data_IF_174433153710
#
_entry.id   IF_174433153710
#
_cell.length_a   1.000
_cell.length_b   1.000
_cell.length_c   1.000
_cell.angle_alpha   90.00
_cell.angle_beta   90.00
_cell.angle_gamma   90.00
#
_symmetry.space_group_name_H-M   'P 1'
#
loop_
_entity.id
_entity.type
_entity.pdbx_description
1 polymer ?
#
# COMPACT_ATOMS: atom_id res chain seq x y z
N UNK A 1 -11.61 -33.49 -17.41
CA UNK A 1 -13.43 -33.05 -17.17
C UNK A 1 -12.66 -31.52 -16.71
N UNK A 2 -13.96 -30.79 -16.76
CA UNK A 2 -13.98 -29.84 -16.40
C UNK A 2 -13.90 -29.24 -14.59
N UNK A 3 -12.78 -28.70 -14.13
CA UNK A 3 -12.49 -28.46 -12.90
C UNK A 3 -13.87 -28.50 -11.81
N UNK A 4 -14.63 -28.91 -10.90
CA UNK A 4 -15.31 -28.63 -10.42
C UNK A 4 -15.17 -26.80 -9.59
N UNK A 5 -16.12 -26.75 -8.75
CA UNK A 5 -16.23 -25.71 -8.25
C UNK A 5 -15.62 -25.59 -6.80
N UNK A 6 -15.67 -26.87 -6.25
CA UNK A 6 -15.07 -27.31 -4.96
C UNK A 6 -13.82 -27.69 -5.36
N UNK A 7 -13.26 -28.27 -6.18
CA UNK A 7 -11.79 -28.83 -6.64
C UNK A 7 -11.28 -27.45 -6.81
N UNK A 8 -11.74 -26.14 -7.56
CA UNK A 8 -11.07 -25.02 -7.63
C UNK A 8 -11.16 -24.00 -6.18
N UNK A 9 -11.90 -24.48 -5.45
CA UNK A 9 -11.76 -23.58 -3.95
C UNK A 9 -10.97 -24.24 -3.24
N UNK A 10 -10.96 -25.46 -3.37
CA UNK A 10 -9.60 -26.58 -2.37
C UNK A 10 -7.93 -26.07 -3.20
N UNK A 11 -8.55 -26.11 -4.33
CA UNK A 11 -6.88 -25.51 -5.04
C UNK A 11 -6.72 -24.29 -4.61
N UNK A 12 -7.48 -22.88 -4.45
CA UNK A 12 -7.31 -21.76 -4.34
C UNK A 12 -6.96 -21.60 -2.66
N UNK A 13 -7.29 -22.27 -1.95
CA UNK A 13 -7.20 -22.59 -0.39
C UNK A 13 -5.79 -22.89 -0.51
N UNK A 14 -5.49 -24.29 -0.75
CA UNK A 14 -3.84 -24.86 -0.63
C UNK A 14 -3.19 -23.72 -1.04
N UNK A 15 -3.02 -22.66 -2.28
CA UNK A 15 -1.90 -21.82 -2.76
C UNK A 15 -2.28 -20.87 -1.32
N UNK A 16 -3.53 -20.53 -1.20
CA UNK A 16 -3.70 -19.81 0.46
C UNK A 16 -2.68 -19.87 1.45
N UNK A 17 -2.75 -20.55 1.89
CA UNK A 17 -2.16 -21.85 3.00
C UNK A 17 -0.60 -21.95 2.91
N UNK A 18 -0.03 -22.06 1.55
CA UNK A 18 1.33 -22.33 1.10
C UNK A 18 1.98 -20.65 1.36
N UNK A 19 2.22 -20.44 2.71
CA UNK A 19 3.23 -19.39 2.70
C UNK A 19 4.34 -19.37 2.33
N UNK A 20 5.12 -19.81 1.43
CA UNK A 20 6.42 -20.13 0.89
C UNK A 20 6.04 -19.51 -0.92
N UNK A 21 4.94 -19.59 -0.69
CA UNK A 21 4.62 -18.95 -2.58
C UNK A 21 3.63 -17.85 -2.44
N UNK A 22 2.76 -18.09 -1.59
CA UNK A 22 1.48 -16.97 -1.41
C UNK A 22 2.02 -15.45 -1.58
N UNK A 23 1.49 -14.71 -2.41
CA UNK A 23 1.62 -12.90 -2.20
C UNK A 23 0.46 -12.91 -2.04
N UNK A 24 -0.68 -12.73 -2.19
CA UNK A 24 -2.00 -12.02 -1.97
C UNK A 24 -3.00 -12.83 -2.85
N UNK A 25 -4.70 -12.60 -1.87
CA UNK A 25 -5.86 -13.12 -2.85
C UNK A 25 -6.57 -12.43 -2.66
N UNK A 26 -7.31 -12.16 -3.43
CA UNK A 26 -8.64 -11.24 -3.78
C UNK A 26 -10.02 -11.98 -3.28
N UNK A 27 -10.92 -11.72 -2.74
CA UNK A 27 -12.27 -12.34 -3.20
C UNK A 27 -13.30 -10.81 -3.21
N UNK A 28 -14.12 -11.30 -4.26
CA UNK A 28 -14.54 -9.93 -4.90
C UNK A 28 -15.68 -9.88 -5.38
N UNK A 29 -16.84 -9.43 -5.76
CA UNK A 29 -18.46 -8.99 -6.31
C UNK A 29 -18.82 -10.22 -5.87
N UNK A 30 -20.54 -9.69 -5.02
CA UNK A 30 -21.73 -11.12 -4.81
C UNK A 30 -22.10 -11.72 -6.00
N UNK A 31 -22.13 -12.79 -5.55
CA UNK A 31 -23.38 -14.07 -6.32
C UNK A 31 -24.31 -13.47 -6.46
N UNK A 32 -25.23 -13.86 -7.34
CA UNK A 32 -26.78 -13.36 -7.79
C UNK A 32 -27.45 -14.12 -6.06
N UNK A 33 -28.19 -13.91 -5.85
CA UNK A 33 -29.24 -14.02 -4.67
C UNK A 33 -28.06 -14.34 -3.43
N UNK A 34 -27.28 -14.04 -3.19
CA UNK A 34 -26.09 -13.97 -1.89
C UNK A 34 -25.69 -12.68 -1.40
N UNK A 35 -25.85 -12.86 -0.03
CA UNK A 35 -25.40 -12.00 0.90
C UNK A 35 -23.88 -12.34 1.42
N UNK A 36 -23.24 -11.15 1.40
CA UNK A 36 -21.98 -10.87 1.68
C UNK A 36 -21.40 -9.76 3.13
N UNK A 37 -20.89 -10.24 3.52
CA UNK A 37 -20.91 -9.02 5.08
C UNK A 37 -19.33 -8.29 4.62
N UNK A 38 -18.67 -8.75 3.50
CA UNK A 38 -18.16 -7.42 2.62
C UNK A 38 -18.04 -7.31 1.36
N UNK A 39 -17.76 -6.23 0.59
CA UNK A 39 -17.60 -6.34 -0.50
C UNK A 39 -16.46 -7.05 -1.51
N UNK A 40 -15.39 -6.87 -0.47
CA UNK A 40 -14.00 -7.26 -0.91
C UNK A 40 -13.59 -7.93 0.39
N UNK A 41 -12.65 -8.50 0.05
CA UNK A 41 -11.61 -8.66 1.31
C UNK A 41 -10.32 -9.34 0.15
N UNK A 42 -8.95 -8.56 0.60
CA UNK A 42 -7.94 -8.35 0.43
C UNK A 42 -7.02 -9.49 1.36
N UNK A 43 -6.46 -10.35 1.00
CA UNK A 43 -5.33 -10.95 1.99
C UNK A 43 -3.78 -10.90 1.25
N UNK A 44 -3.05 -10.63 2.30
CA UNK A 44 -1.31 -10.88 1.89
C UNK A 44 -0.89 -11.84 3.37
N UNK A 45 0.47 -11.75 2.92
CA UNK A 45 1.56 -12.71 3.89
C UNK A 45 2.26 -11.38 4.08
N UNK A 46 2.25 -11.48 5.57
CA UNK A 46 3.16 -10.00 6.34
C UNK A 46 3.82 -10.83 7.57
N UNK A 47 4.79 -10.29 7.63
CA UNK A 47 6.23 -11.04 9.05
C UNK A 47 5.96 -9.96 9.88
N UNK A 48 5.18 -10.07 11.26
CA UNK A 48 5.08 -9.04 12.56
C UNK A 48 5.97 -9.65 13.34
N UNK A 49 7.06 -9.35 13.87
CA UNK A 49 7.99 -9.27 14.95
C UNK A 49 8.16 -10.91 14.85
N UNK A 50 8.70 -10.78 13.66
CA UNK A 50 9.59 -12.07 13.27
C UNK A 50 8.52 -13.39 12.91
N UNK A 51 6.79 -13.17 12.89
CA UNK A 51 6.15 -14.61 12.61
C UNK A 51 4.93 -13.71 11.50
N UNK A 52 4.91 -15.11 10.50
CA UNK A 52 4.30 -14.97 9.46
C UNK A 52 2.67 -15.19 9.82
N UNK A 53 2.01 -13.81 9.18
CA UNK A 53 0.19 -13.67 9.24
C UNK A 53 -0.61 -13.56 8.09
N UNK A 54 -1.31 -14.13 7.73
CA UNK A 54 -1.97 -13.83 7.20
C UNK A 54 -2.94 -12.15 7.34
N UNK A 55 -2.78 -11.35 6.32
CA UNK A 55 -3.39 -10.04 6.98
C UNK A 55 -5.03 -9.72 6.12
N UNK A 56 -6.21 -9.55 6.74
CA UNK A 56 -7.14 -9.45 5.86
C UNK A 56 -7.25 -8.51 5.97
N UNK A 57 -7.59 -7.53 4.58
CA UNK A 57 -8.52 -6.11 5.25
C UNK A 57 -9.92 -6.69 4.18
N UNK A 58 -10.97 -6.20 5.13
CA UNK A 58 -12.16 -6.59 5.00
C UNK A 58 -13.03 -4.88 4.98
N UNK A 59 -13.60 -4.78 3.32
CA UNK A 59 -14.24 -3.75 3.26
C UNK A 59 -15.70 -3.71 3.02
N UNK A 60 -16.22 -3.29 3.61
CA UNK A 60 -18.00 -3.48 3.80
C UNK A 60 -18.32 -1.86 2.64
N UNK A 61 -17.80 -1.03 1.83
CA UNK A 61 -18.21 -0.07 0.85
C UNK A 61 -17.94 0.99 1.46
N UNK A 62 -17.90 0.78 2.98
CA UNK A 62 -18.07 2.50 3.72
C UNK A 62 -16.61 2.39 4.88
N UNK A 63 -16.09 1.87 5.44
CA UNK A 63 -14.81 1.35 6.03
C UNK A 63 -14.32 0.03 5.53
N UNK A 64 -12.91 -0.22 5.58
CA UNK A 64 -11.65 -1.15 5.77
C UNK A 64 -11.27 -1.25 7.27
N UNK A 65 -11.77 -2.93 7.59
CA UNK A 65 -11.06 -3.12 8.75
C UNK A 65 -9.66 -4.43 8.62
N UNK A 66 -9.12 -4.28 8.93
CA UNK A 66 -7.63 -5.34 9.02
C UNK A 66 -7.48 -6.19 10.55
N UNK A 67 -7.46 -7.90 9.91
CA UNK A 67 -7.21 -8.35 10.48
C UNK A 67 -5.86 -9.03 10.28
N UNK A 68 -5.26 -9.67 11.22
CA UNK A 68 -3.89 -10.41 11.37
C UNK A 68 -4.09 -11.85 12.27
N UNK A 69 -4.53 -12.72 11.14
CA UNK A 69 -4.16 -14.31 11.77
C UNK A 69 -2.89 -14.99 11.55
N UNK A 70 -2.59 -16.12 12.58
CA UNK A 70 -1.89 -16.98 11.85
C UNK A 70 -2.40 -18.02 10.69
N UNK A 71 -1.94 -18.59 9.91
CA UNK A 71 -1.79 -19.20 8.77
C UNK A 71 -3.10 -20.60 9.18
N UNK A 72 -2.57 -20.53 10.63
CA UNK A 72 -3.50 -21.77 11.37
C UNK A 72 -4.96 -21.30 11.70
N UNK A 73 -4.71 -20.22 12.08
CA UNK A 73 -6.34 -19.98 11.94
C UNK A 73 -7.35 -19.54 11.50
N UNK A 74 -6.84 -19.55 9.92
CA UNK A 74 -7.72 -18.86 9.36
C UNK A 74 -8.54 -20.13 8.51
N UNK A 75 -9.94 -19.82 8.56
CA UNK A 75 -10.92 -20.89 7.98
C UNK A 75 -11.07 -20.19 6.35
N UNK A 76 -9.82 -20.65 5.50
CA UNK A 76 -9.68 -20.21 3.97
C UNK A 76 -11.41 -20.69 3.34
N UNK A 77 -11.42 -22.04 3.82
CA UNK A 77 -12.95 -22.19 3.13
C UNK A 77 -14.13 -21.70 3.26
N UNK A 78 -13.99 -21.11 4.53
CA UNK A 78 -15.28 -20.40 4.88
C UNK A 78 -15.13 -19.49 3.90
N UNK A 79 -13.91 -18.45 4.00
CA UNK A 79 -14.18 -17.22 3.20
C UNK A 79 -14.16 -17.60 1.53
N UNK A 80 -13.88 -18.75 1.26
CA UNK A 80 -14.13 -19.06 -0.64
C UNK A 80 -15.26 -19.12 -0.65
N UNK A 81 -16.34 -19.89 0.50
CA UNK A 81 -17.73 -20.51 0.33
C UNK A 81 -18.56 -19.27 0.78
N UNK A 82 -18.21 -18.18 1.26
CA UNK A 82 -19.06 -17.09 1.87
C UNK A 82 -19.97 -16.36 0.64
N UNK A 83 -19.75 -16.56 -0.51
CA UNK A 83 -20.49 -16.12 -1.68
C UNK A 83 -19.88 -14.87 -3.11
N UNK A 84 -18.55 -14.79 -2.68
CA UNK A 84 -17.86 -14.07 -3.65
C UNK A 84 -18.16 -14.91 -5.00
N UNK A 85 -18.02 -14.33 -6.13
CA UNK A 85 -18.14 -14.51 -7.61
C UNK A 85 -16.86 -14.50 -8.06
N UNK A 86 -15.67 -13.85 -7.49
CA UNK A 86 -14.41 -13.87 -8.38
C UNK A 86 -13.73 -13.80 -6.85
N UNK A 87 -12.58 -14.74 -7.31
CA UNK A 87 -11.44 -15.15 -6.35
C UNK A 87 -10.06 -15.00 -7.08
N UNK A 88 -9.20 -14.63 -6.85
CA UNK A 88 -7.58 -14.09 -7.43
C UNK A 88 -6.98 -14.61 -6.31
N UNK A 89 -6.32 -15.29 -6.54
CA UNK A 89 -5.11 -16.35 -5.50
C UNK A 89 -3.37 -15.53 -6.52
N UNK A 90 -2.39 -14.90 -5.95
CA UNK A 90 -1.64 -14.77 -6.62
C UNK A 90 -0.61 -15.52 -6.06
N UNK A 91 0.38 -16.37 -6.71
CA UNK A 91 2.02 -16.92 -5.70
C UNK A 91 3.04 -16.31 -6.45
N UNK A 92 3.93 -16.42 -6.19
CA UNK A 92 5.42 -16.03 -6.77
C UNK A 92 5.69 -16.40 -8.23
N UNK A 93 4.82 -17.15 -8.98
CA UNK A 93 4.97 -17.68 -10.10
C UNK A 93 3.95 -18.29 -11.04
N UNK A 94 2.48 -17.72 -10.20
CA UNK A 94 1.19 -17.23 -11.19
C UNK A 94 0.29 -16.84 -10.93
N UNK A 95 -1.06 -16.39 -11.33
CA UNK A 95 -1.93 -16.07 -10.61
C UNK A 95 -2.80 -17.24 -11.17
N UNK A 96 -3.84 -17.56 -10.23
CA UNK A 96 -4.61 -18.29 -10.29
C UNK A 96 -6.23 -17.19 -9.37
N UNK A 97 -7.15 -17.40 -11.13
CA UNK A 97 -8.11 -16.67 -10.95
C UNK A 97 -9.50 -17.68 -11.51
N UNK A 98 -10.54 -17.69 -10.64
CA UNK A 98 -11.48 -18.31 -10.26
C UNK A 98 -12.99 -17.40 -10.30
N UNK A 99 -13.59 -17.63 -11.29
CA UNK A 99 -15.56 -16.80 -11.67
C UNK A 99 -16.20 -17.76 -11.31
N UNK A 100 -17.09 -17.29 -10.41
CA UNK A 100 -18.11 -18.25 -9.88
C UNK A 100 -18.96 -18.10 -11.13
N UNK A 101 -19.77 -18.89 -12.17
CA UNK A 101 -20.96 -18.14 -13.12
C UNK A 101 -22.45 -17.80 -12.34
N UNK A 102 -23.51 -17.41 -13.46
CA UNK A 102 -24.37 -17.48 -12.46
C UNK A 102 -25.28 -18.67 -12.90
N UNK A 103 -24.90 -19.83 -13.05
CA UNK A 103 -25.38 -21.46 -13.17
C UNK A 103 -24.45 -21.74 -11.43
N UNK A 104 -23.43 -21.40 -11.24
CA UNK A 104 -22.59 -21.71 -9.99
C UNK A 104 -21.41 -22.56 -10.32
N UNK A 105 -21.32 -22.68 -11.31
CA UNK A 105 -20.02 -23.13 -11.84
C UNK A 105 -19.26 -22.60 -12.26
N UNK A 106 -17.49 -22.97 -11.97
CA UNK A 106 -16.56 -22.32 -11.90
C UNK A 106 -15.91 -21.97 -13.14
N UNK A 107 -15.39 -21.14 -13.72
CA UNK A 107 -14.31 -20.73 -14.48
C UNK A 107 -12.93 -20.21 -14.29
N UNK A 108 -11.71 -21.32 -14.44
CA UNK A 108 -10.64 -21.02 -13.45
C UNK A 108 -9.89 -20.86 -14.88
N UNK A 109 -8.80 -20.05 -14.65
CA UNK A 109 -7.72 -19.36 -15.29
C UNK A 109 -6.57 -19.25 -14.86
N UNK A 110 -5.72 -20.00 -14.97
CA UNK A 110 -4.23 -19.44 -14.42
C UNK A 110 -3.24 -18.75 -15.64
N UNK A 111 -2.47 -17.83 -15.18
CA UNK A 111 -1.62 -16.90 -16.06
C UNK A 111 0.17 -17.14 -14.90
N UNK A 112 0.78 -17.96 -15.72
CA UNK A 112 2.61 -17.92 -14.87
C UNK A 112 2.23 -15.94 -15.36
N UNK A 113 3.17 -15.86 -14.30
CA UNK A 113 3.65 -14.46 -13.78
C UNK A 113 4.10 -14.71 -12.38
N UNK A 114 5.92 -13.86 -12.99
CA UNK A 114 6.36 -13.47 -11.80
C UNK A 114 5.96 -12.81 -10.42
N UNK A 115 5.97 -13.02 -9.67
CA UNK A 115 5.83 -11.28 -8.32
C UNK A 115 6.56 -11.84 -7.35
N UNK A 116 7.24 -10.72 -6.66
CA UNK A 116 7.65 -10.84 -5.35
C UNK A 116 6.64 -10.85 -4.22
N UNK A 117 7.17 -11.92 -2.87
CA UNK A 117 6.57 -11.56 -1.69
C UNK A 117 7.26 -10.17 -1.24
N UNK A 118 5.89 -9.30 -0.68
CA UNK A 118 6.11 -8.24 -0.03
C UNK A 118 5.64 -8.58 1.60
N UNK A 119 6.89 -9.20 2.73
CA UNK A 119 6.67 -9.01 3.35
C UNK A 119 5.94 -8.21 5.08
N UNK A 120 6.44 -7.19 4.31
CA UNK A 120 6.69 -5.59 5.36
C UNK A 120 4.73 -5.26 5.73
N UNK A 121 4.93 -5.75 7.20
CA UNK A 121 3.37 -5.25 7.46
C UNK A 121 3.34 -3.71 7.68
N UNK A 122 4.52 -2.88 8.12
CA UNK A 122 4.54 -1.51 7.76
C UNK A 122 4.93 -0.92 6.38
N UNK A 123 3.79 -0.20 6.03
CA UNK A 123 4.12 0.91 5.11
C UNK A 123 5.14 2.23 5.48
N UNK A 124 6.40 1.95 5.44
CA UNK A 124 7.09 2.79 5.42
C UNK A 124 7.13 4.05 4.76
N UNK A 125 6.29 4.91 5.37
CA UNK A 125 6.03 6.29 4.67
C UNK A 125 7.26 7.24 4.06
N UNK A 126 7.38 7.07 2.77
CA UNK A 126 8.56 7.56 2.13
C UNK A 126 8.58 9.05 2.95
N UNK A 127 9.46 9.78 3.07
CA UNK A 127 9.93 10.68 3.66
C UNK A 127 10.57 11.61 2.90
N UNK A 128 10.12 12.96 2.76
CA UNK A 128 10.97 13.65 1.96
C UNK A 128 12.26 14.28 2.47
N UNK A 129 12.54 14.34 4.08
CA UNK A 129 13.50 14.75 4.41
C UNK A 129 13.42 13.47 5.32
N UNK A 130 14.23 13.10 6.05
CA UNK A 130 15.10 12.26 7.19
C UNK A 130 14.71 12.84 8.57
N UNK A 131 14.14 11.68 9.19
CA UNK A 131 13.91 12.55 10.80
C UNK A 131 15.21 13.64 12.01
N UNK A 132 16.13 12.89 11.05
CA UNK A 132 17.24 13.51 11.86
C UNK A 132 18.48 14.49 10.98
N UNK A 133 17.67 14.79 9.92
CA UNK A 133 17.69 15.96 9.05
C UNK A 133 18.03 17.43 9.79
N UNK A 134 19.48 17.70 9.75
CA UNK A 134 19.90 19.38 10.05
C UNK A 134 18.62 20.36 10.60
N UNK A 135 18.17 20.38 9.35
CA UNK A 135 17.18 21.60 9.69
C UNK A 135 16.03 21.10 10.62
N UNK A 136 15.36 19.98 10.13
CA UNK A 136 14.37 19.70 11.34
C UNK A 136 14.69 19.57 12.66
N UNK A 137 15.80 19.39 13.14
CA UNK A 137 16.53 19.74 14.34
C UNK A 137 16.87 21.05 14.56
N UNK A 138 17.08 22.03 13.93
CA UNK A 138 17.49 23.39 14.25
C UNK A 138 15.90 24.20 14.69
N UNK A 139 14.87 24.00 13.62
CA UNK A 139 13.92 24.51 13.21
C UNK A 139 12.73 23.82 14.90
N UNK A 140 13.49 22.71 15.72
CA UNK A 140 13.17 22.13 17.02
C UNK A 140 12.10 21.41 16.39
N UNK A 141 11.57 20.80 14.96
CA UNK A 141 10.68 19.69 14.91
C UNK A 141 11.10 18.84 15.29
N UNK A 142 12.45 18.10 15.10
CA UNK A 142 13.29 16.62 15.62
C UNK A 142 13.84 17.04 16.77
N UNK A 143 14.34 15.90 17.71
CA UNK A 143 14.88 16.07 19.00
C UNK A 143 16.32 15.50 18.18
N UNK A 144 17.06 15.62 19.39
CA UNK A 144 18.76 15.24 19.17
C UNK A 144 18.84 13.81 18.63
N UNK A 145 17.58 12.77 19.30
CA UNK A 145 17.92 11.77 18.64
C UNK A 145 17.12 11.61 17.31
N UNK A 146 16.98 12.50 16.30
CA UNK A 146 16.27 12.42 15.43
C UNK A 146 14.79 12.11 15.45
N UNK A 147 13.97 12.08 16.36
CA UNK A 147 12.26 11.96 16.55
C UNK A 147 12.03 12.83 16.27
N UNK A 148 11.01 12.79 15.46
CA UNK A 148 10.00 14.19 15.17
C UNK A 148 9.06 14.24 16.80
N UNK A 149 9.26 15.09 17.19
CA UNK A 149 8.53 15.60 18.76
C UNK A 149 7.04 15.41 18.37
N UNK A 150 6.24 14.89 19.30
CA UNK A 150 4.68 14.45 19.04
C UNK A 150 4.15 16.05 18.84
N UNK A 151 4.44 17.16 19.71
CA UNK A 151 3.79 18.68 19.73
C UNK A 151 3.84 19.19 18.66
N UNK A 152 4.99 18.51 17.97
CA UNK A 152 5.27 19.61 16.03
C UNK A 152 4.87 18.67 15.12
N UNK A 153 4.15 17.67 15.39
CA UNK A 153 3.72 16.73 14.22
C UNK A 153 3.37 17.41 13.03
N UNK A 154 2.28 18.44 13.28
CA UNK A 154 1.41 19.17 12.11
C UNK A 154 2.03 20.07 11.75
N UNK A 155 3.48 20.57 12.23
CA UNK A 155 4.35 21.06 11.48
C UNK A 155 5.26 20.24 10.39
N UNK A 156 5.96 18.99 11.23
CA UNK A 156 6.59 18.39 10.39
C UNK A 156 5.72 17.39 8.90
N UNK A 157 4.56 17.48 9.39
CA UNK A 157 3.37 17.28 7.96
C UNK A 157 3.12 18.31 7.00
N UNK A 158 3.27 19.69 7.69
CA UNK A 158 2.94 21.08 6.63
C UNK A 158 4.61 20.67 6.18
N UNK A 159 5.58 20.77 6.49
CA UNK A 159 6.80 20.99 6.10
C UNK A 159 6.73 19.68 4.52
N UNK A 160 6.16 18.30 5.03
CA UNK A 160 6.60 17.13 4.08
C UNK A 160 5.27 17.63 2.26
N UNK A 161 4.00 17.98 3.15
CA UNK A 161 2.97 17.96 1.71
C UNK A 161 3.35 19.52 1.47
N UNK A 162 3.75 20.96 1.82
CA UNK A 162 4.80 21.73 0.75
C UNK A 162 5.94 20.81 0.06
N UNK A 163 6.83 20.55 0.82
CA UNK A 163 7.71 19.83 -0.09
C UNK A 163 7.31 19.00 -1.10
N UNK A 164 6.31 18.39 -1.09
CA UNK A 164 5.72 17.35 -2.10
C UNK A 164 5.05 18.09 -3.17
N UNK A 165 4.51 19.17 -3.02
CA UNK A 165 3.89 20.29 -4.05
C UNK A 165 4.56 20.98 -4.71
N UNK A 166 6.14 21.46 -4.09
CA UNK A 166 6.71 22.36 -4.55
C UNK A 166 7.52 21.69 -5.37
N UNK A 167 8.06 20.27 -5.02
CA UNK A 167 9.34 19.62 -6.46
C UNK A 167 8.81 19.21 -7.23
N UNK A 168 7.17 18.42 -7.75
CA UNK A 168 7.14 18.56 -9.15
C UNK A 168 6.44 19.84 -9.53
N UNK A 169 6.02 20.62 -9.00
CA UNK A 169 5.47 22.19 -9.94
C UNK A 169 6.52 23.17 -10.14
N UNK A 170 8.13 22.99 -9.47
CA UNK A 170 8.92 23.45 -10.17
C UNK A 170 10.18 22.31 -11.24
N UNK A 171 9.68 21.00 -10.83
CA UNK A 171 10.19 20.66 -12.40
C UNK A 171 9.50 20.79 -13.43
N UNK A 172 8.31 20.62 -13.13
CA UNK A 172 7.18 20.92 -14.25
C UNK A 172 7.31 21.96 -15.18
N UNK A 173 7.73 22.95 -14.35
CA UNK A 173 7.98 24.78 -14.83
C UNK A 173 9.33 24.39 -15.57
N UNK A 174 10.32 23.58 -15.27
CA UNK A 174 11.92 23.83 -15.50
C UNK A 174 11.68 23.11 -16.74
N UNK A 175 11.17 21.75 -16.65
CA UNK A 175 10.46 20.95 -18.30
C UNK A 175 9.92 22.21 -19.23
N UNK A 176 8.92 22.85 -18.84
CA UNK A 176 8.46 23.82 -19.89
C UNK A 176 9.22 24.89 -20.34
N UNK A 177 10.15 24.99 -19.52
CA UNK A 177 10.84 25.97 -20.27
C UNK A 177 10.44 27.67 -19.18
N UNK A 178 9.69 27.38 -18.32
CA UNK A 178 9.29 28.67 -17.93
C UNK A 178 10.17 28.99 -16.79
N UNK A 179 11.28 28.28 -16.33
CA UNK A 179 12.26 28.52 -15.30
C UNK A 179 13.46 27.74 -16.11
N UNK A 180 14.66 28.44 -15.82
CA UNK A 180 15.85 27.84 -16.54
C UNK A 180 16.25 26.74 -15.43
N UNK A 181 16.41 25.78 -16.32
CA UNK A 181 17.49 24.34 -15.36
C UNK A 181 18.81 25.50 -14.66
N UNK A 182 19.18 25.11 -13.22
CA UNK A 182 19.69 25.48 -12.10
C UNK A 182 21.19 25.28 -12.50
N UNK A 183 22.48 25.87 -12.40
CA UNK A 183 23.33 25.45 -12.54
C UNK A 183 23.98 26.25 -11.40
N UNK A 184 25.79 25.94 -11.23
CA UNK A 184 26.42 26.15 -9.89
C UNK A 184 26.50 27.80 -10.54
N UNK A 185 26.55 28.22 -11.67
CA UNK A 185 26.92 29.62 -12.24
C UNK A 185 25.98 30.18 -12.11
N UNK A 186 24.37 29.58 -12.43
CA UNK A 186 23.25 30.30 -12.72
C UNK A 186 21.92 29.89 -11.34
N UNK A 187 22.25 29.68 -10.30
CA UNK A 187 21.53 28.94 -9.15
C UNK A 187 20.23 29.12 -9.49
N UNK A 188 19.33 28.17 -8.69
CA UNK A 188 17.79 28.84 -8.35
C UNK A 188 17.98 29.72 -7.20
N UNK A 189 16.67 30.80 -7.70
CA UNK A 189 16.32 31.94 -6.76
C UNK A 189 15.39 31.46 -6.53
N UNK A 190 14.49 31.56 -5.34
CA UNK A 190 12.86 31.80 -4.96
C UNK A 190 13.14 32.72 -3.70
N UNK A 191 11.94 33.32 -4.47
CA UNK A 191 11.76 34.10 -3.00
C UNK A 191 10.00 34.01 -2.47
N UNK A 192 10.73 34.22 -1.30
CA UNK A 192 9.23 33.65 -0.02
C UNK A 192 8.39 34.92 0.16
N UNK A 193 7.38 34.97 -0.41
CA UNK A 193 6.52 36.25 -0.15
C UNK A 193 5.53 35.41 1.28
N UNK A 194 6.07 36.53 2.17
CA UNK A 194 5.37 36.44 3.47
C UNK A 194 6.03 35.32 4.62
N UNK A 195 7.15 34.76 4.39
CA UNK A 195 7.52 33.45 5.40
C UNK A 195 7.18 33.69 6.66
N UNK A 196 6.86 34.99 7.35
CA UNK A 196 6.46 34.55 8.86
C UNK A 196 7.59 34.14 9.45
N UNK A 197 7.62 32.45 10.17
CA UNK A 197 8.84 32.20 10.65
C UNK A 197 9.67 31.19 9.75
N UNK A 198 9.49 31.44 8.58
CA UNK A 198 10.31 30.96 7.58
C UNK A 198 10.94 29.32 7.15
N UNK A 199 10.20 28.67 8.37
CA UNK A 199 10.79 27.05 8.65
C UNK A 199 10.33 26.88 7.31
N UNK A 200 9.31 26.74 6.34
CA UNK A 200 9.19 26.37 5.32
C UNK A 200 10.11 27.00 3.65
N UNK A 201 10.29 28.24 3.95
CA UNK A 201 11.44 28.74 3.34
C UNK A 201 13.09 27.73 3.22
N UNK A 202 12.73 27.90 4.63
CA UNK A 202 14.13 26.95 4.97
C UNK A 202 13.87 25.16 4.79
N UNK A 203 12.84 24.47 4.99
CA UNK A 203 12.46 23.43 4.34
C UNK A 203 13.20 23.43 2.75
N UNK A 204 12.43 24.12 1.41
CA UNK A 204 12.65 24.28 0.38
C UNK A 204 13.98 24.23 0.37
N UNK A 205 15.00 25.35 0.87
CA UNK A 205 16.48 25.39 0.82
C UNK A 205 16.87 24.36 1.41
N UNK A 206 16.45 23.23 2.10
CA UNK A 206 17.84 22.63 2.88
C UNK A 206 17.19 21.33 1.26
N UNK A 207 16.17 20.94 1.05
CA UNK A 207 15.25 19.91 -0.12
C UNK A 207 15.91 20.48 -1.33
N UNK A 208 15.88 20.97 -1.99
CA UNK A 208 16.40 21.27 -3.31
C UNK A 208 18.12 21.73 -3.57
#
# INVERSE_FOLDING_TARGET
>A
MPITREEAFTEAASKILDTNSFVRAVLSGRRRNMTVDFERIDIRLVEIKGVLHLQLMQNDGRATTTKNLLPSMIEVDQLLNSGYANIMVETTDEVYSIRVTKSGDAQVHTEKRKSEQNLLHDRKKERLLDSNDPFLREVGISDAKGVIKPSRQDKYKQVEEFLRLLSPALNAAIEAGQIHKPTKENPLRITDLGCGHAYLTFAAHQFL
#
